data_IF_440904089328
#
_entry.id   IF_440904089328
#
_cell.length_a   1.000
_cell.length_b   1.000
_cell.length_c   1.000
_cell.angle_alpha   90.00
_cell.angle_beta   90.00
_cell.angle_gamma   90.00
#
_symmetry.space_group_name_H-M   'P 1'
#
loop_
_entity.id
_entity.type
_entity.pdbx_description
1 polymer ?
#
# COMPACT_ATOMS: atom_id res chain seq x y z
N UNK A 1 1.02 20.77 -12.07
CA UNK A 1 0.98 21.16 -10.11
C UNK A 1 -0.73 20.39 -10.43
N UNK A 2 -1.41 20.20 -10.86
CA UNK A 2 -2.67 19.65 -10.81
C UNK A 2 -2.34 18.23 -11.11
N UNK A 3 -1.94 17.34 -11.48
CA UNK A 3 -1.44 15.90 -11.76
C UNK A 3 -0.77 15.65 -9.87
N UNK A 4 0.18 15.99 -9.53
CA UNK A 4 0.74 15.88 -8.71
C UNK A 4 -0.35 16.37 -7.29
N UNK A 5 -0.77 16.89 -7.39
CA UNK A 5 -2.01 17.08 -6.44
C UNK A 5 -3.37 16.34 -6.13
N UNK A 6 -3.43 15.81 -7.63
CA UNK A 6 -4.36 14.69 -7.44
C UNK A 6 -4.10 13.05 -7.09
N UNK A 7 -2.89 13.26 -7.64
CA UNK A 7 -2.19 11.88 -7.07
C UNK A 7 -1.70 11.43 -5.17
N UNK A 8 -1.28 12.96 -4.75
CA UNK A 8 -1.27 13.06 -3.25
C UNK A 8 -2.63 12.84 -2.70
N UNK A 9 -3.92 13.31 -3.09
CA UNK A 9 -4.72 13.59 -2.46
C UNK A 9 -5.67 11.61 -2.73
N UNK A 10 -5.37 10.59 -3.76
CA UNK A 10 -5.75 9.61 -3.91
C UNK A 10 -4.57 8.49 -3.08
N UNK A 11 -3.53 8.57 -2.67
CA UNK A 11 -2.01 8.26 -2.57
C UNK A 11 -2.21 8.47 -0.48
N UNK A 12 -3.12 9.46 -0.11
CA UNK A 12 -2.94 10.05 1.28
C UNK A 12 -4.49 9.26 2.07
N UNK A 13 -5.48 9.23 1.05
CA UNK A 13 -6.74 8.55 1.05
C UNK A 13 -6.56 7.23 1.64
N UNK A 14 -5.85 6.55 0.62
CA UNK A 14 -5.19 5.26 0.63
C UNK A 14 -4.88 4.78 1.21
N UNK A 15 -3.83 5.48 2.10
CA UNK A 15 -3.04 5.42 3.20
C UNK A 15 -3.89 5.42 4.49
N UNK A 16 -4.71 6.26 4.76
CA UNK A 16 -5.37 6.49 5.54
C UNK A 16 -6.21 5.48 5.89
N UNK A 17 -6.90 5.18 4.84
CA UNK A 17 -8.14 3.76 4.74
C UNK A 17 -7.64 2.68 5.18
N UNK A 18 -6.09 2.17 4.83
CA UNK A 18 -5.16 1.17 5.30
C UNK A 18 -5.07 0.86 6.77
N UNK A 19 -4.83 2.10 6.94
CA UNK A 19 -4.46 2.34 8.48
C UNK A 19 -5.63 2.41 9.58
N UNK A 20 -6.64 2.54 9.05
CA UNK A 20 -8.01 2.68 9.83
C UNK A 20 -8.65 1.26 9.41
N UNK A 21 -8.30 0.32 9.08
CA UNK A 21 -9.26 -0.99 8.99
C UNK A 21 -9.11 -2.15 10.40
N UNK A 22 -9.97 -2.17 10.54
CA UNK A 22 -10.18 -3.02 12.02
C UNK A 22 -9.97 -4.46 11.55
N UNK A 23 -9.99 -5.03 12.92
CA UNK A 23 -10.00 -6.72 12.33
C UNK A 23 -11.37 -7.55 12.48
N UNK A 24 -11.86 -6.89 13.02
CA UNK A 24 -13.23 -7.67 11.74
C UNK A 24 -13.37 -7.34 10.07
N UNK A 25 -12.93 -6.62 9.70
CA UNK A 25 -13.19 -6.37 7.92
C UNK A 25 -12.01 -6.81 7.84
N UNK A 26 -10.87 -7.29 8.06
CA UNK A 26 -9.76 -7.78 7.66
C UNK A 26 -9.93 -9.66 8.03
N UNK A 27 -10.91 -9.79 8.60
CA UNK A 27 -11.29 -11.39 8.86
C UNK A 27 -12.01 -11.95 7.88
N UNK A 28 -12.76 -10.92 7.29
CA UNK A 28 -13.70 -10.91 6.15
C UNK A 28 -13.64 -11.02 5.00
N UNK A 29 -11.88 -10.02 4.94
CA UNK A 29 -11.79 -10.30 3.34
C UNK A 29 -10.59 -11.02 3.22
N UNK A 30 -10.36 -11.93 4.55
CA UNK A 30 -9.39 -12.53 4.49
C UNK A 30 -10.25 -14.36 4.10
N UNK A 31 -11.74 -14.39 4.55
CA UNK A 31 -12.11 -15.27 4.56
C UNK A 31 -13.08 -15.02 2.86
N UNK A 32 -13.34 -14.10 2.34
CA UNK A 32 -13.90 -13.75 0.97
C UNK A 32 -12.70 -13.99 0.42
N UNK A 33 -11.29 -13.74 0.70
CA UNK A 33 -10.04 -14.04 -0.37
C UNK A 33 -9.76 -15.44 -0.31
N UNK A 34 -10.35 -16.32 0.89
CA UNK A 34 -9.59 -17.70 1.20
C UNK A 34 -10.70 -18.60 0.10
N UNK A 35 -12.41 -18.03 0.21
CA UNK A 35 -13.43 -18.68 -0.53
C UNK A 35 -13.25 -19.00 -2.20
N UNK A 36 -12.17 -17.90 -2.71
CA UNK A 36 -12.95 -17.27 -3.91
C UNK A 36 -11.12 -18.04 -4.76
N UNK A 37 -10.18 -18.16 -3.82
CA UNK A 37 -8.47 -18.25 -4.64
C UNK A 37 -8.97 -20.07 -5.10
N UNK A 38 -7.77 -20.68 -5.91
CA UNK A 38 -7.57 -21.91 -6.40
C UNK A 38 -7.32 -22.45 -5.75
N UNK A 39 -7.32 -23.73 -5.31
CA UNK A 39 -7.01 -24.91 -4.61
C UNK A 39 -5.22 -25.25 -4.55
N UNK A 40 -4.50 -24.02 -5.99
CA UNK A 40 -3.18 -24.35 -5.88
C UNK A 40 -2.21 -23.48 -5.35
N UNK A 41 -2.96 -22.71 -5.48
CA UNK A 41 -2.63 -21.27 -4.37
C UNK A 41 -3.00 -21.39 -3.21
N UNK A 42 -3.95 -22.12 -2.36
CA UNK A 42 -4.18 -22.28 -1.37
C UNK A 42 -3.35 -23.22 -0.69
N UNK A 43 -2.79 -24.20 -1.68
CA UNK A 43 -1.44 -25.11 -1.32
C UNK A 43 -0.48 -24.29 -0.58
N UNK A 44 -0.05 -23.64 -1.87
CA UNK A 44 1.34 -22.33 -1.47
C UNK A 44 1.21 -21.45 -0.24
N UNK A 45 0.00 -21.09 -0.11
CA UNK A 45 -0.64 -20.26 1.38
C UNK A 45 -0.45 -20.94 2.44
N UNK A 46 -0.69 -22.46 2.34
CA UNK A 46 -0.36 -23.71 3.19
C UNK A 46 0.74 -23.68 3.90
N UNK A 47 1.32 -24.15 2.57
CA UNK A 47 2.53 -23.89 2.73
C UNK A 47 4.01 -22.83 3.31
N UNK A 48 3.93 -21.59 2.72
CA UNK A 48 4.63 -20.40 3.06
C UNK A 48 3.86 -20.00 4.68
N UNK A 49 3.09 -20.18 5.02
CA UNK A 49 2.11 -19.57 6.44
C UNK A 49 2.07 -20.80 7.50
N UNK A 50 2.42 -22.14 7.19
CA UNK A 50 2.70 -23.17 8.04
C UNK A 50 1.62 -23.29 8.93
N UNK A 51 0.29 -23.42 8.19
CA UNK A 51 -1.24 -23.25 8.72
C UNK A 51 -1.71 -24.53 7.97
N UNK A 52 -2.85 -24.95 8.30
CA UNK A 52 -3.96 -25.87 7.69
C UNK A 52 -4.92 -25.07 7.39
N UNK A 53 -6.13 -25.28 6.75
CA UNK A 53 -7.39 -24.83 6.88
C UNK A 53 -8.00 -23.12 6.98
N UNK A 54 -8.72 -23.15 6.97
CA UNK A 54 -9.12 -21.67 7.27
C UNK A 54 -9.71 -21.77 8.84
N UNK A 55 -10.89 -21.82 8.52
CA UNK A 55 -11.55 -21.64 10.57
C UNK A 55 -12.75 -23.30 10.23
N UNK A 56 -12.54 -23.60 11.06
CA UNK A 56 -13.18 -24.86 11.07
C UNK A 56 -15.01 -24.81 10.78
N UNK A 57 -15.63 -23.67 10.41
CA UNK A 57 -16.69 -23.20 10.09
C UNK A 57 -16.96 -23.17 8.47
N UNK A 58 -15.41 -22.23 8.34
CA UNK A 58 -15.41 -22.24 6.52
C UNK A 58 -15.11 -23.42 5.90
N UNK A 59 -13.93 -24.09 6.51
CA UNK A 59 -13.68 -25.37 6.52
C UNK A 59 -14.84 -26.91 5.88
N UNK A 60 -16.12 -26.60 6.42
CA UNK A 60 -17.17 -27.54 6.21
C UNK A 60 -17.78 -27.30 5.21
N UNK A 61 -17.64 -25.61 4.41
CA UNK A 61 -18.28 -25.23 3.10
C UNK A 61 -17.58 -25.16 2.05
N UNK A 62 -15.96 -24.75 2.21
CA UNK A 62 -14.94 -25.06 1.14
C UNK A 62 -13.68 -25.73 1.28
N UNK A 63 -14.40 -27.15 0.22
CA UNK A 63 -12.91 -27.75 0.36
C UNK A 63 -11.63 -27.53 0.16
N UNK A 64 -10.59 -27.14 0.91
CA UNK A 64 -9.03 -26.99 0.95
C UNK A 64 -8.41 -28.26 0.52
N UNK A 65 -7.01 -28.20 -0.07
CA UNK A 65 -6.51 -29.21 -0.06
C UNK A 65 -5.77 -30.23 1.05
N UNK A 66 -5.57 -31.08 1.01
CA UNK A 66 -5.00 -32.16 2.07
C UNK A 66 -3.63 -31.50 2.55
N UNK A 67 -3.75 -31.11 3.82
CA UNK A 67 -2.34 -30.81 4.09
C UNK A 67 -1.53 -31.93 4.79
N UNK A 68 -0.74 -31.96 4.81
CA UNK A 68 0.75 -32.92 5.09
C UNK A 68 1.19 -32.33 6.60
N UNK A 69 0.60 -33.36 7.62
CA UNK A 69 1.62 -32.60 8.72
C UNK A 69 2.77 -32.18 8.49
N UNK A 70 3.90 -33.15 7.80
CA UNK A 70 5.17 -32.61 7.68
C UNK A 70 5.34 -31.15 7.25
N UNK A 71 4.22 -30.32 6.79
CA UNK A 71 4.27 -29.61 6.19
C UNK A 71 4.37 -28.19 7.35
N UNK A 72 3.22 -28.22 8.28
CA UNK A 72 3.31 -27.51 9.52
C UNK A 72 4.01 -27.33 10.52
N UNK A 73 4.63 -28.48 10.74
CA UNK A 73 4.72 -29.01 11.88
C UNK A 73 6.34 -29.10 11.53
N UNK A 74 7.36 -28.35 12.71
CA UNK A 74 9.18 -28.82 12.61
C UNK A 74 9.43 -29.79 13.51
N UNK A 75 10.21 -30.67 13.31
CA UNK A 75 10.99 -31.35 14.38
C UNK A 75 11.19 -30.75 15.60
N UNK A 76 11.02 -31.33 16.76
CA UNK A 76 10.75 -33.00 16.99
C UNK A 76 9.47 -33.30 16.94
N UNK A 77 8.46 -32.48 17.00
CA UNK A 77 6.60 -32.96 17.57
C UNK A 77 6.35 -33.15 15.73
N UNK A 78 6.58 -34.42 15.76
CA UNK A 78 5.85 -34.58 14.49
C UNK A 78 4.87 -35.89 14.76
N UNK A 79 4.21 -36.71 15.93
CA UNK A 79 3.90 -37.49 16.37
C UNK A 79 2.45 -37.08 16.83
N UNK A 80 2.32 -35.99 16.98
CA UNK A 80 1.30 -35.75 17.59
C UNK A 80 1.04 -34.18 17.33
N UNK A 81 1.63 -33.57 16.21
CA UNK A 81 0.98 -32.07 15.79
C UNK A 81 -0.22 -32.10 14.88
N UNK A 82 -1.23 -30.87 15.79
CA UNK A 82 -2.18 -30.39 14.90
C UNK A 82 -1.94 -28.85 14.26
N UNK A 83 -1.76 -28.72 12.96
CA UNK A 83 -1.64 -27.53 12.54
C UNK A 83 -2.37 -27.00 12.83
N UNK A 84 -1.92 -25.23 13.02
CA UNK A 84 -2.75 -24.75 13.49
C UNK A 84 -3.65 -23.54 12.53
N UNK A 85 -4.90 -23.16 12.14
CA UNK A 85 -5.79 -22.46 11.37
C UNK A 85 -5.44 -21.55 10.58
N UNK A 86 -5.44 -21.13 9.36
CA UNK A 86 -4.65 -20.12 8.35
C UNK A 86 -4.99 -18.71 8.81
N UNK A 87 -6.40 -18.56 9.61
CA UNK A 87 -7.31 -17.48 9.83
C UNK A 87 -6.91 -16.62 10.48
N UNK A 88 -5.84 -16.82 11.68
CA UNK A 88 -5.34 -16.15 12.33
C UNK A 88 -4.09 -15.08 11.62
N UNK A 89 -3.11 -16.19 11.16
CA UNK A 89 -1.75 -15.99 10.53
C UNK A 89 -2.11 -15.16 9.49
N UNK A 90 -3.06 -15.22 8.05
CA UNK A 90 -4.07 -14.28 7.19
C UNK A 90 -3.80 -13.23 7.44
N UNK A 91 -4.91 -13.24 8.90
CA UNK A 91 -5.77 -11.68 9.36
C UNK A 91 -4.31 -10.81 9.71
N UNK A 92 -2.98 -11.49 10.83
CA UNK A 92 -2.10 -10.96 11.17
C UNK A 92 -0.81 -10.28 10.23
N UNK A 93 -0.92 -10.92 9.04
CA UNK A 93 -0.35 -10.38 7.76
C UNK A 93 -0.95 -9.44 6.72
N UNK A 94 -2.38 -10.08 6.58
CA UNK A 94 -3.41 -8.64 6.32
C UNK A 94 -2.91 -7.20 7.25
N UNK A 95 -3.00 -7.26 8.20
CA UNK A 95 -2.87 -6.37 9.11
C UNK A 95 -1.72 -5.61 9.39
N UNK A 96 -0.59 -6.45 9.59
CA UNK A 96 0.95 -5.82 9.04
C UNK A 96 0.58 -5.47 7.94
N UNK A 97 0.20 -5.74 6.29
CA UNK A 97 0.77 -5.37 5.18
C UNK A 97 -0.29 -3.87 5.35
N UNK A 98 -1.66 -3.88 5.36
CA UNK A 98 -1.74 -2.68 5.51
C UNK A 98 -1.18 -1.28 6.48
N UNK A 99 -0.79 -1.87 7.61
CA UNK A 99 0.07 -1.03 8.42
C UNK A 99 1.26 -0.29 7.53
N UNK A 100 2.27 -1.18 6.70
CA UNK A 100 3.63 -1.17 6.08
C UNK A 100 2.68 -0.19 5.20
N UNK A 101 2.00 -0.76 4.34
CA UNK A 101 1.61 0.33 3.11
C UNK A 101 0.81 1.92 3.61
N UNK A 102 0.22 2.01 4.68
CA UNK A 102 -0.40 3.09 5.26
C UNK A 102 1.03 3.79 5.50
N UNK A 103 1.70 3.49 6.75
CA UNK A 103 2.82 4.55 6.52
C UNK A 103 3.96 4.86 5.23
N UNK A 104 3.89 3.58 4.77
CA UNK A 104 4.69 3.77 3.06
C UNK A 104 3.83 5.33 1.98
N UNK A 105 3.04 5.14 2.25
CA UNK A 105 1.67 5.42 1.06
C UNK A 105 1.73 7.23 1.88
N UNK A 106 1.52 7.44 2.94
CA UNK A 106 1.78 8.90 4.02
C UNK A 106 2.94 9.56 3.96
N UNK A 107 4.01 8.40 3.90
CA UNK A 107 5.55 8.92 4.15
C UNK A 107 5.54 9.72 2.50
N UNK A 108 5.37 9.07 1.70
CA UNK A 108 5.48 9.50 0.52
C UNK A 108 4.57 11.02 -0.09
N UNK A 109 3.53 10.68 0.40
CA UNK A 109 2.34 11.85 0.15
C UNK A 109 2.90 13.51 0.81
N UNK A 110 3.79 13.12 1.79
CA UNK A 110 4.03 14.38 2.78
C UNK A 110 5.54 14.69 1.70
N UNK A 111 6.33 14.04 1.12
CA UNK A 111 7.51 14.32 0.16
C UNK A 111 6.95 14.64 -1.19
N UNK A 112 5.62 14.51 -1.38
CA UNK A 112 4.92 14.67 -2.56
C UNK A 112 4.24 15.97 -2.10
N UNK A 113 3.92 16.82 -0.72
CA UNK A 113 3.55 18.39 -0.77
C UNK A 113 4.74 19.36 -0.91
N UNK A 114 6.27 18.39 -0.50
CA UNK A 114 7.27 19.13 -0.70
C UNK A 114 7.25 19.64 -1.86
N UNK A 115 7.44 18.57 -3.09
CA UNK A 115 7.36 18.65 -4.24
C UNK A 115 6.59 19.42 -4.63
N UNK A 116 5.45 19.75 -4.30
CA UNK A 116 4.50 20.38 -4.77
C UNK A 116 4.60 22.01 -4.79
N UNK A 117 5.60 22.26 -3.52
CA UNK A 117 5.78 23.38 -3.28
C UNK A 117 6.89 24.17 -3.78
N UNK A 118 7.80 22.77 -4.26
CA UNK A 118 8.78 23.12 -4.91
C UNK A 118 8.62 23.77 -6.33
N UNK A 119 7.78 23.00 -7.36
CA UNK A 119 7.34 22.93 -8.29
C UNK A 119 6.53 24.35 -8.51
N UNK A 120 5.67 24.66 -7.20
CA UNK A 120 4.93 25.79 -7.85
C UNK A 120 5.84 27.18 -7.54
N UNK A 121 7.42 26.88 -6.47
CA UNK A 121 7.84 27.70 -6.35
C UNK A 121 8.99 28.13 -8.15
N UNK A 122 9.24 27.04 -8.04
CA UNK A 122 10.27 26.71 -9.84
C UNK A 122 9.46 27.69 -10.89
N UNK A 123 7.70 27.02 -11.36
CA UNK A 123 7.15 27.85 -11.87
C UNK A 123 6.34 29.43 -11.94
N UNK A 124 6.45 29.61 -10.69
CA UNK A 124 6.21 31.44 -10.33
C UNK A 124 8.01 31.62 -9.83
N UNK A 125 9.09 31.18 -10.79
CA UNK A 125 10.03 32.44 -10.72
C UNK A 125 9.55 32.58 -12.21
N UNK A 126 10.05 34.15 -12.19
CA UNK A 126 9.57 35.43 -13.02
C UNK A 126 10.60 34.76 -14.42
N UNK A 127 9.71 35.08 -15.79
CA UNK A 127 10.70 34.64 -17.23
C UNK A 127 11.94 35.39 -17.30
N UNK A 128 13.15 35.12 -17.15
CA UNK A 128 14.76 35.83 -17.34
C UNK A 128 14.56 36.37 -18.58
N UNK A 129 13.46 36.28 -19.81
CA UNK A 129 13.36 37.08 -20.85
C UNK A 129 13.32 38.56 -20.51
N UNK A 130 12.01 38.38 -19.65
CA UNK A 130 11.26 40.04 -18.78
C UNK A 130 12.34 41.11 -18.47
N UNK A 131 13.23 40.11 -17.58
CA UNK A 131 14.36 41.02 -16.81
C UNK A 131 15.18 41.95 -17.57
N UNK A 132 15.41 41.09 -18.95
CA UNK A 132 16.78 41.70 -19.78
C UNK A 132 15.74 42.52 -20.53
N UNK A 133 14.68 42.40 -21.31
CA UNK A 133 13.61 43.27 -21.55
C UNK A 133 13.35 44.59 -20.74
N UNK A 134 13.22 44.84 -19.39
CA UNK A 134 13.55 46.14 -18.36
C UNK A 134 14.91 46.53 -18.19
N UNK A 135 15.75 45.97 -18.70
CA UNK A 135 17.10 46.49 -18.84
C UNK A 135 17.52 47.56 -19.97
N UNK A 136 16.89 47.36 -20.79
CA UNK A 136 16.61 48.40 -22.22
C UNK A 136 15.59 49.67 -21.70
N UNK A 137 16.11 50.17 -20.63
CA UNK A 137 15.73 51.87 -20.33
C UNK A 137 16.60 52.03 -21.36
N UNK A 138 16.14 52.67 -22.27
CA UNK A 138 16.83 54.14 -23.37
C UNK A 138 16.22 55.36 -22.49
N UNK A 139 17.28 56.21 -22.56
CA UNK A 139 17.22 57.62 -21.62
C UNK A 139 16.65 58.29 -22.83
N UNK A 140 15.43 58.50 -22.98
CA UNK A 140 14.86 59.52 -23.67
C UNK A 140 15.57 60.89 -23.71
N UNK A 141 16.49 60.99 -24.55
CA UNK A 141 17.08 62.83 -23.99
C UNK A 141 16.34 63.11 -25.79
N UNK A 142 15.90 63.82 -25.19
CA UNK A 142 15.51 65.15 -26.23
C UNK A 142 16.55 65.14 -27.54
N UNK A 143 16.52 65.05 -28.28
CA UNK A 143 16.95 65.74 -29.39
C UNK A 143 16.34 66.61 -30.17
N UNK A 144 16.26 67.91 -29.83
CA UNK A 144 16.33 69.23 -30.54
C UNK A 144 17.44 69.27 -30.87
N UNK A 145 17.67 69.25 -32.37
CA UNK A 145 18.29 70.51 -33.11
C UNK A 145 17.78 70.04 -34.72
#
# INVERSE_FOLDING_TARGET
MVILFLLFLIQFSVACACLGVNKEQQAQLAEQGWIHVDNDTLSQVQDSFRCCGFDDKVDKEVHHPTCEPQRCCVPPDTDNCQCPPCMEKLQNTINYAFKLCGWIGLFFSFTEIIGLLLARRYRNQSDPEDDKLATAVFPRHNFTY
#
